data_IF_293694533886
#
_entry.id   IF_293694533886
#
_cell.length_a   1.000
_cell.length_b   1.000
_cell.length_c   1.000
_cell.angle_alpha   90.00
_cell.angle_beta   90.00
_cell.angle_gamma   90.00
#
_symmetry.space_group_name_H-M   'P 1'
#
loop_
_entity.id
_entity.type
_entity.pdbx_description
1 polymer ?
#
# COMPACT_ATOMS: atom_id res chain seq x y z
N UNK A 1 2.14 44.19 2.93
CA UNK A 1 1.41 42.92 3.86
C UNK A 1 1.40 42.31 1.98
N UNK A 2 2.41 40.94 1.74
CA UNK A 2 2.77 40.80 0.89
C UNK A 2 1.45 38.96 0.97
N UNK A 3 0.40 39.38 -0.24
CA UNK A 3 -0.34 38.04 -0.52
C UNK A 3 0.55 37.53 -1.17
N UNK A 4 1.10 35.96 -0.29
CA UNK A 4 1.62 35.35 -1.64
C UNK A 4 0.54 34.24 -2.29
N UNK A 5 0.74 33.87 -3.48
CA UNK A 5 0.08 33.22 -4.38
C UNK A 5 -0.34 31.50 -4.47
N UNK A 6 -1.81 31.41 -3.97
CA UNK A 6 -2.29 29.90 -3.33
C UNK A 6 -1.54 29.01 -4.80
N UNK A 7 -0.76 28.14 -4.34
CA UNK A 7 -0.62 26.91 -5.26
C UNK A 7 -1.44 25.98 -5.56
N UNK A 8 -2.37 25.90 -7.00
CA UNK A 8 -3.16 25.27 -7.70
C UNK A 8 -2.75 23.68 -7.01
N UNK A 9 -4.00 22.87 -6.57
CA UNK A 9 -3.52 21.26 -6.45
C UNK A 9 -3.68 20.72 -4.88
N UNK A 10 -4.12 21.30 -3.68
CA UNK A 10 -4.06 20.53 -2.64
C UNK A 10 -5.36 19.52 -2.79
N UNK A 11 -5.07 18.25 -2.75
CA UNK A 11 -5.67 17.44 -2.37
C UNK A 11 -5.55 17.32 -1.26
N UNK A 12 -6.61 16.71 -0.69
CA UNK A 12 -6.40 15.93 0.63
C UNK A 12 -5.30 15.85 1.02
N UNK A 13 -4.12 16.26 2.03
CA UNK A 13 -2.79 15.69 2.59
C UNK A 13 -3.02 14.74 3.36
N UNK A 14 -2.33 13.22 2.72
CA UNK A 14 -2.08 12.17 3.31
C UNK A 14 -1.64 12.15 4.62
N UNK A 15 -2.07 11.57 6.00
CA UNK A 15 -1.67 11.47 7.06
C UNK A 15 -1.19 10.20 7.51
N UNK A 16 0.17 10.15 7.95
CA UNK A 16 1.00 8.83 8.19
C UNK A 16 -0.20 7.90 9.44
N UNK A 17 -0.49 7.18 9.05
CA UNK A 17 -1.21 5.97 10.06
C UNK A 17 -0.48 5.60 11.26
N UNK A 18 0.19 5.70 11.71
CA UNK A 18 1.35 5.51 12.74
C UNK A 18 1.32 6.92 13.48
N UNK A 19 1.91 8.26 12.92
CA UNK A 19 2.08 9.40 13.48
C UNK A 19 1.59 10.35 14.08
N UNK A 20 0.39 10.21 12.48
CA UNK A 20 -0.68 11.13 12.19
C UNK A 20 -0.20 12.16 11.43
N UNK A 21 1.22 12.57 11.44
CA UNK A 21 1.69 13.70 10.55
C UNK A 21 1.11 13.88 8.97
N UNK A 22 0.56 15.03 8.66
CA UNK A 22 0.64 15.28 7.31
C UNK A 22 2.26 15.24 6.50
N UNK A 23 2.26 14.59 5.19
CA UNK A 23 3.19 14.68 4.34
C UNK A 23 3.61 16.00 4.20
N UNK A 24 4.63 15.96 4.78
CA UNK A 24 5.38 17.32 4.93
C UNK A 24 6.42 18.38 3.13
N UNK A 25 6.15 17.19 1.93
CA UNK A 25 6.80 17.99 0.96
C UNK A 25 6.32 16.62 -0.25
N UNK A 26 6.63 16.86 -1.14
CA UNK A 26 5.99 16.46 -2.79
C UNK A 26 6.44 14.87 -2.61
N UNK A 27 8.08 14.55 -2.42
CA UNK A 27 8.51 13.03 -2.22
C UNK A 27 7.88 12.29 -1.21
N UNK A 28 7.52 13.19 -0.03
CA UNK A 28 6.65 12.32 1.01
C UNK A 28 5.46 11.86 1.05
N UNK A 29 4.65 12.63 -0.36
CA UNK A 29 3.31 12.92 -0.65
C UNK A 29 3.50 11.43 -1.23
N UNK A 30 4.63 11.38 -2.56
CA UNK A 30 4.74 10.12 -3.55
C UNK A 30 4.82 9.03 -2.28
N UNK A 31 5.80 9.11 -1.54
CA UNK A 31 5.66 7.52 -0.25
C UNK A 31 4.57 7.29 0.30
N UNK A 32 3.84 8.42 0.56
CA UNK A 32 2.67 8.15 1.24
C UNK A 32 1.56 7.84 0.51
N UNK A 33 1.81 7.70 -0.82
CA UNK A 33 0.50 7.66 -1.40
C UNK A 33 0.82 5.66 -1.99
N UNK A 34 1.41 5.07 -1.44
CA UNK A 34 1.91 4.05 -1.72
C UNK A 34 1.18 3.25 -0.24
N UNK A 35 0.19 2.20 -0.63
CA UNK A 35 -0.37 1.08 0.27
C UNK A 35 0.18 0.25 0.68
N UNK A 36 0.25 0.05 1.88
CA UNK A 36 0.47 -0.86 2.70
C UNK A 36 -0.12 -2.09 3.27
N UNK A 37 -0.03 -3.40 2.90
CA UNK A 37 -1.38 -4.27 3.69
C UNK A 37 -0.17 -4.73 5.02
N UNK A 38 -0.85 -4.35 5.91
CA UNK A 38 -0.38 -4.99 7.49
C UNK A 38 -0.98 -5.96 8.68
N UNK A 39 -0.79 -6.87 9.56
CA UNK A 39 -1.66 -7.17 10.29
C UNK A 39 -1.90 -6.32 11.22
N UNK A 40 -3.68 -6.38 11.23
CA UNK A 40 -4.22 -6.12 12.25
C UNK A 40 -5.22 -6.46 13.13
N UNK A 41 -5.64 -6.13 14.60
CA UNK A 41 -6.55 -6.53 15.44
C UNK A 41 -7.47 -7.64 14.96
N UNK A 42 -7.82 -7.40 14.03
CA UNK A 42 -9.19 -8.17 13.12
C UNK A 42 -8.76 -8.87 12.08
N UNK A 43 -7.85 -9.04 11.41
CA UNK A 43 -6.76 -9.46 10.48
C UNK A 43 -6.09 -8.50 9.74
N UNK A 44 -5.91 -8.95 8.54
CA UNK A 44 -5.17 -7.64 7.87
C UNK A 44 -5.93 -6.54 7.48
N UNK A 45 -5.31 -5.11 6.98
CA UNK A 45 -5.98 -4.11 7.33
C UNK A 45 -5.02 -3.59 6.26
N UNK A 46 -5.26 -2.13 5.63
CA UNK A 46 -4.28 -1.14 5.03
C UNK A 46 -3.86 0.00 5.82
N UNK A 47 -2.47 0.43 5.64
CA UNK A 47 -2.27 1.40 5.81
C UNK A 47 -1.08 2.03 5.16
N UNK A 48 -0.60 3.72 5.58
CA UNK A 48 0.05 4.83 4.83
C UNK A 48 1.23 5.20 5.59
N UNK A 49 1.99 5.18 5.52
CA UNK A 49 3.49 5.44 6.68
C UNK A 49 4.43 6.69 5.86
N UNK A 50 4.43 7.36 6.65
CA UNK A 50 5.40 8.48 6.16
C UNK A 50 6.78 7.59 6.24
N UNK A 51 7.69 8.14 5.73
CA UNK A 51 9.36 8.04 5.32
C UNK A 51 10.07 7.31 6.94
N UNK A 52 9.88 7.73 8.00
CA UNK A 52 9.95 8.03 9.27
C UNK A 52 9.37 6.43 9.78
N UNK A 53 8.11 6.59 9.47
CA UNK A 53 7.75 5.24 10.40
C UNK A 53 7.12 4.15 9.21
N UNK A 54 7.82 3.51 8.49
CA UNK A 54 8.09 2.18 7.69
C UNK A 54 7.46 1.28 8.43
N UNK A 55 6.98 0.20 7.91
CA UNK A 55 6.86 -0.89 8.91
C UNK A 55 8.37 -1.34 8.46
N UNK A 56 8.74 -2.35 9.67
CA UNK A 56 10.00 -2.86 10.04
C UNK A 56 9.78 -4.70 9.40
N UNK A 57 10.31 -5.60 8.83
CA UNK A 57 10.22 -6.90 8.00
C UNK A 57 10.47 -7.07 6.28
N UNK A 58 10.22 -8.87 6.51
CA UNK A 58 10.11 -8.68 4.90
C UNK A 58 9.16 -7.75 4.22
N UNK A 59 9.44 -7.17 3.52
CA UNK A 59 8.33 -6.74 2.10
C UNK A 59 8.41 -7.50 1.12
N UNK A 60 7.19 -7.74 0.25
CA UNK A 60 6.93 -8.16 -0.93
C UNK A 60 6.13 -7.00 -1.31
N UNK A 61 6.63 -6.35 -2.83
CA UNK A 61 5.74 -6.06 -3.51
C UNK A 61 4.57 -6.66 -4.73
N UNK A 62 3.41 -6.42 -3.77
CA UNK A 62 2.58 -7.13 -5.25
C UNK A 62 2.24 -6.13 -6.34
N UNK A 63 3.07 -6.22 -7.34
CA UNK A 63 2.43 -5.05 -8.85
C UNK A 63 1.37 -6.02 -9.45
N UNK A 64 0.27 -4.93 -9.87
CA UNK A 64 -0.46 -5.59 -10.71
C UNK A 64 0.39 -5.67 -11.80
N UNK A 65 -0.24 -6.37 -12.51
CA UNK A 65 0.58 -6.58 -13.80
C UNK A 65 0.09 -5.73 -15.35
N UNK A 66 -1.06 -5.20 -15.05
CA UNK A 66 -1.73 -3.76 -15.88
C UNK A 66 -1.39 -2.89 -15.96
N UNK A 67 -1.33 -2.15 -14.66
CA UNK A 67 -1.10 -0.86 -14.04
C UNK A 67 0.10 -0.04 -13.66
N UNK A 68 0.85 -1.76 -13.00
CA UNK A 68 2.41 -1.10 -12.59
C UNK A 68 1.86 -0.81 -10.91
N UNK A 69 0.73 -0.83 -10.38
CA UNK A 69 0.25 -0.34 -9.20
C UNK A 69 -0.10 -1.76 -8.12
N UNK A 70 0.25 -0.96 -7.08
CA UNK A 70 -0.36 -2.60 -5.85
C UNK A 70 0.09 -2.15 -4.25
N UNK A 71 -0.46 -3.09 -3.67
CA UNK A 71 0.08 -2.98 -2.39
C UNK A 71 1.42 -3.75 -1.91
N UNK A 72 2.10 -2.93 -0.71
CA UNK A 72 3.23 -3.59 0.14
C UNK A 72 2.84 -4.38 1.08
N UNK A 73 3.08 -5.95 1.18
CA UNK A 73 2.49 -6.61 2.17
C UNK A 73 3.99 -6.54 3.05
N UNK A 74 3.65 -6.43 4.48
CA UNK A 74 4.94 -7.04 5.51
C UNK A 74 4.94 -7.29 6.29
N UNK A 75 5.94 -8.04 6.91
CA UNK A 75 5.66 -8.90 8.30
C UNK A 75 5.39 -10.28 7.50
N UNK A 76 4.22 -10.82 8.72
CA UNK A 76 3.66 -12.22 8.52
C UNK A 76 2.83 -11.87 7.02
N UNK A 77 2.56 -10.89 6.42
CA UNK A 77 1.50 -10.94 5.04
C UNK A 77 2.50 -10.93 4.47
N UNK A 78 3.80 -10.89 4.04
CA UNK A 78 4.54 -10.89 3.14
C UNK A 78 5.08 -12.20 2.68
N UNK A 79 5.84 -12.45 1.16
CA UNK A 79 6.37 -13.66 1.02
C UNK A 79 7.41 -14.34 2.24
N UNK A 80 7.18 -15.38 2.25
CA UNK A 80 8.81 -16.36 2.78
C UNK A 80 9.51 -16.48 1.72
N UNK A 81 10.79 -15.65 2.06
CA UNK A 81 11.61 -16.03 1.28
C UNK A 81 12.80 -17.29 1.15
N UNK A 82 12.17 -18.05 1.97
CA UNK A 82 12.64 -19.94 2.43
C UNK A 82 11.75 -20.59 1.75
N UNK A 83 10.85 -20.50 0.54
CA UNK A 83 9.29 -20.86 0.40
C UNK A 83 9.65 -20.51 -1.42
N UNK A 84 10.24 -21.99 -2.36
CA UNK A 84 9.90 -21.85 -3.56
C UNK A 84 9.71 -21.18 -4.47
N UNK A 85 8.33 -20.40 -4.32
CA UNK A 85 7.62 -19.98 -5.20
C UNK A 85 7.32 -18.50 -4.96
N UNK A 86 7.67 -17.74 -3.40
CA UNK A 86 7.60 -15.98 -3.10
C UNK A 86 5.80 -16.59 -2.44
N UNK A 87 4.90 -17.51 -2.07
CA UNK A 87 3.95 -18.19 -1.74
C UNK A 87 3.51 -16.62 -0.71
N UNK A 88 2.44 -16.24 -1.03
CA UNK A 88 1.50 -15.37 0.13
C UNK A 88 0.63 -16.04 1.09
N UNK A 89 1.20 -15.70 2.51
CA UNK A 89 0.55 -16.26 3.43
C UNK A 89 -1.18 -16.44 2.96
N UNK A 90 -1.72 -17.39 3.54
CA UNK A 90 -3.13 -17.28 3.28
C UNK A 90 -3.72 -16.62 3.95
N UNK A 91 -3.40 -15.56 4.91
CA UNK A 91 -3.98 -14.06 5.43
C UNK A 91 -4.08 -13.23 4.41
N UNK A 92 -3.00 -13.37 3.55
CA UNK A 92 -2.75 -11.91 2.42
C UNK A 92 -3.97 -12.52 1.71
N UNK A 93 -3.79 -13.46 1.29
CA UNK A 93 -4.34 -14.16 -0.12
C UNK A 93 -5.69 -14.05 0.05
N UNK A 94 -6.37 -14.39 1.56
CA UNK A 94 -7.82 -14.31 1.10
C UNK A 94 -8.07 -12.58 1.29
N UNK A 95 -7.69 -11.79 1.96
CA UNK A 95 -7.65 -10.41 1.82
C UNK A 95 -7.65 -10.10 0.57
N UNK A 96 -6.69 -10.14 -0.09
CA UNK A 96 -6.62 -9.43 -1.78
C UNK A 96 -7.66 -9.76 -2.30
N UNK A 97 -7.72 -11.43 -2.29
CA UNK A 97 -9.14 -11.96 -2.95
C UNK A 97 -10.44 -11.27 -2.79
N UNK A 98 -10.64 -10.83 -1.24
CA UNK A 98 -11.97 -10.40 -0.83
C UNK A 98 -11.64 -8.68 -1.39
N UNK A 99 -10.59 -8.59 -1.06
CA UNK A 99 -10.62 -7.03 -2.34
C UNK A 99 -10.53 -7.00 -3.52
N UNK A 100 -10.76 -8.31 -4.00
CA UNK A 100 -11.18 -8.22 -5.43
C UNK A 100 -10.64 -8.61 -6.65
N UNK A 101 -8.76 -8.82 -5.77
CA UNK A 101 -7.56 -8.83 -6.91
C UNK A 101 -7.90 -10.25 -7.70
N UNK A 102 -6.75 -10.77 -8.47
CA UNK A 102 -6.71 -11.87 -8.81
C UNK A 102 -5.32 -11.95 -8.28
N UNK A 103 -5.16 -13.48 -8.16
CA UNK A 103 -3.86 -13.73 -7.46
C UNK A 103 -2.72 -14.52 -8.57
N UNK A 104 -3.42 -15.22 -9.27
CA UNK A 104 -2.61 -16.02 -10.47
C UNK A 104 -2.51 -14.72 -11.87
N UNK A 105 -1.58 -14.65 -11.86
CA UNK A 105 -1.61 -13.49 -12.50
C UNK A 105 -1.91 -12.42 -11.86
N UNK A 106 -1.34 -11.54 -11.01
CA UNK A 106 -1.78 -10.42 -10.22
C UNK A 106 -2.19 -9.40 -11.19
N UNK A 107 -3.85 -8.96 -11.05
CA UNK A 107 -4.55 -7.84 -10.97
C UNK A 107 -5.28 -7.44 -9.92
N UNK A 108 -5.22 -5.90 -9.92
CA UNK A 108 -6.15 -5.36 -9.36
C UNK A 108 -7.17 -4.89 -9.17
N UNK A 109 -8.40 -4.90 -8.56
CA UNK A 109 -9.61 -4.61 -8.65
C UNK A 109 -10.21 -3.15 -10.07
N UNK A 110 -9.75 -2.63 -9.78
CA UNK A 110 -9.91 -1.55 -10.65
C UNK A 110 -9.42 -1.83 -12.45
N UNK A 111 -8.44 -2.81 -12.84
CA UNK A 111 -7.97 -3.33 -14.01
C UNK A 111 -8.84 -4.63 -13.97
N UNK A 112 -9.78 -4.69 -13.22
CA UNK A 112 -10.45 -6.49 -13.54
C UNK A 112 -11.48 -5.60 -14.73
N UNK A 113 -12.29 -6.29 -15.78
CA UNK A 113 -13.25 -5.83 -16.33
C UNK A 113 -14.51 -6.27 -15.49
N UNK A 114 -15.06 -5.17 -15.14
CA UNK A 114 -16.41 -5.35 -14.49
C UNK A 114 -17.36 -6.38 -15.46
N UNK A 115 -17.61 -7.34 -14.57
CA UNK A 115 -18.22 -8.33 -15.52
C UNK A 115 -19.47 -8.18 -15.77
#
# INVERSE_FOLDING_TARGET
MATGPLAPGAGPSLCCDRCGQAAADPLQQILMSAVWLISGPDGPTTARYCRACPPVGPITDLTCLRCGDGPLLVGDLAADPSEPDDVLPAAARDWLAAAGWRLDGPVCPDCRPRR
#
